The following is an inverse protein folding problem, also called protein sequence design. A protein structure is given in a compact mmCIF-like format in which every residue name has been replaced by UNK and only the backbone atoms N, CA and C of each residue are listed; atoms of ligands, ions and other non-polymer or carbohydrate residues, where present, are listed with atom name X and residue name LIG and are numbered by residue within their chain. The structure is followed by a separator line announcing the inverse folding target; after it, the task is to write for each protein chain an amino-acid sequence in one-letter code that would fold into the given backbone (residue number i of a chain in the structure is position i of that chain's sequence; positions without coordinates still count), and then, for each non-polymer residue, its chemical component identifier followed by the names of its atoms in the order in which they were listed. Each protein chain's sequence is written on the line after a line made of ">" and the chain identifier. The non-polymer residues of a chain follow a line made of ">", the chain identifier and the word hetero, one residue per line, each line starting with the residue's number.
data_IF_472021715621
#
_entry.id   IF_472021715621
#
_cell.length_a   1.000
_cell.length_b   1.000
_cell.length_c   1.000
_cell.angle_alpha   90.00
_cell.angle_beta   90.00
_cell.angle_gamma   90.00
#
_symmetry.space_group_name_H-M   'P 1'
#
loop_
_entity.id
_entity.type
_entity.pdbx_description
1 polymer ?
#
# COMPACT_ATOMS: atom_id res chain seq x y z
N UNK A 1 13.62 24.76 13.13
CA UNK A 1 12.02 24.74 13.42
C UNK A 1 11.23 25.86 12.80
N UNK A 2 10.12 25.96 13.12
CA UNK A 2 9.33 26.87 12.29
C UNK A 2 9.15 27.89 12.99
N UNK A 3 9.38 28.95 12.65
CA UNK A 3 9.02 30.40 13.27
C UNK A 3 8.10 30.67 14.31
N UNK A 4 8.02 31.32 15.37
CA UNK A 4 6.90 31.53 16.52
C UNK A 4 6.66 30.99 16.96
N UNK A 5 6.91 29.85 17.31
CA UNK A 5 7.32 28.68 18.06
C UNK A 5 7.74 29.46 19.66
N UNK A 6 7.33 29.14 20.40
CA UNK A 6 7.36 29.25 22.18
C UNK A 6 8.51 27.84 22.67
N UNK A 7 8.98 28.27 23.47
CA UNK A 7 10.17 27.30 24.40
C UNK A 7 9.25 25.96 24.64
N UNK A 8 8.52 25.50 24.71
CA UNK A 8 7.47 24.66 25.31
C UNK A 8 7.12 23.85 23.44
N UNK A 9 6.92 24.74 22.72
CA UNK A 9 6.49 24.07 21.51
C UNK A 9 7.95 23.26 20.57
N UNK A 10 8.85 24.53 20.87
CA UNK A 10 9.93 24.20 20.48
C UNK A 10 10.89 22.50 20.84
N UNK A 11 10.39 22.17 22.36
CA UNK A 11 10.56 20.83 22.98
C UNK A 11 10.15 19.75 22.21
N UNK A 12 8.38 20.12 22.05
CA UNK A 12 7.81 18.89 22.11
C UNK A 12 7.78 18.91 20.63
N UNK A 13 7.94 19.56 19.49
CA UNK A 13 7.41 19.75 18.11
C UNK A 13 8.48 18.35 17.37
N UNK A 14 7.65 18.06 16.83
CA UNK A 14 8.30 16.95 15.58
C UNK A 14 9.03 18.08 14.50
N UNK A 15 9.99 17.26 13.76
CA UNK A 15 11.03 17.67 12.82
C UNK A 15 11.84 16.77 11.82
N UNK A 16 10.58 16.13 11.12
CA UNK A 16 11.10 15.02 10.10
C UNK A 16 12.09 15.38 9.26
N UNK A 17 13.08 14.08 8.60
CA UNK A 17 13.80 14.36 7.72
C UNK A 17 15.38 15.18 8.52
N UNK A 18 15.70 15.37 9.84
CA UNK A 18 16.79 16.12 10.37
C UNK A 18 17.23 14.94 11.13
N UNK A 19 18.45 14.76 11.02
CA UNK A 19 19.52 14.46 11.65
C UNK A 19 20.47 15.27 12.41
N UNK A 20 20.70 14.54 13.59
CA UNK A 20 21.51 14.95 14.97
C UNK A 20 23.23 14.11 14.74
N UNK A 21 23.75 15.09 14.35
CA UNK A 21 24.91 14.42 14.73
C UNK A 21 25.76 14.75 15.80
N UNK A 22 27.15 14.36 16.49
CA UNK A 22 27.86 14.18 17.09
C UNK A 22 29.15 14.68 16.46
N UNK A 23 29.89 15.83 16.43
CA UNK A 23 30.90 15.99 15.90
C UNK A 23 32.42 16.82 17.10
N UNK A 24 33.12 16.50 16.97
CA UNK A 24 34.16 17.29 18.04
C UNK A 24 34.40 18.78 17.25
N UNK A 25 34.65 19.62 18.96
CA UNK A 25 34.70 21.19 18.42
C UNK A 25 35.56 21.32 17.47
N UNK A 26 37.00 20.89 17.10
CA UNK A 26 37.77 21.28 16.31
C UNK A 26 37.25 20.64 14.49
N UNK A 27 36.00 19.74 14.19
CA UNK A 27 35.28 19.94 13.27
C UNK A 27 34.34 20.36 12.85
N UNK A 28 33.93 21.05 13.71
CA UNK A 28 32.56 22.06 13.55
C UNK A 28 32.24 22.27 12.06
N UNK A 29 33.29 23.42 11.99
CA UNK A 29 33.24 24.23 11.01
C UNK A 29 33.69 23.92 9.66
N UNK A 30 34.57 22.56 9.33
CA UNK A 30 34.82 21.89 8.58
C UNK A 30 33.78 21.24 8.37
N UNK A 31 32.94 20.42 9.11
CA UNK A 31 31.38 20.30 8.97
C UNK A 31 30.36 20.70 8.51
N UNK A 32 30.69 22.10 8.73
CA UNK A 32 28.82 23.07 8.72
C UNK A 32 29.54 23.29 7.12
N UNK A 33 30.67 23.69 7.01
CA UNK A 33 31.22 24.01 5.67
C UNK A 33 30.67 22.86 4.64
N UNK A 34 31.14 21.64 4.63
CA UNK A 34 30.41 20.41 3.49
C UNK A 34 28.95 20.51 4.00
N UNK A 35 28.34 20.41 4.79
CA UNK A 35 26.66 20.50 4.29
C UNK A 35 26.13 21.51 3.38
N UNK A 36 27.58 23.18 3.98
CA UNK A 36 26.41 23.92 2.72
C UNK A 36 26.82 23.65 1.33
N UNK A 37 28.42 22.83 1.41
CA UNK A 37 28.45 22.36 -0.06
C UNK A 37 27.23 21.98 -0.88
N UNK A 38 26.78 20.97 -0.05
CA UNK A 38 25.32 20.15 -0.95
C UNK A 38 24.04 20.73 -0.19
N UNK A 39 23.91 22.19 -0.05
CA UNK A 39 22.95 22.78 0.13
C UNK A 39 22.18 22.38 1.45
N UNK A 40 22.53 21.92 2.49
CA UNK A 40 22.27 21.34 3.65
C UNK A 40 22.33 22.46 5.01
N UNK A 41 21.05 22.98 5.24
CA UNK A 41 21.70 23.78 6.56
C UNK A 41 21.87 23.19 7.38
N UNK A 42 23.18 23.05 8.51
CA UNK A 42 23.66 22.35 9.62
C UNK A 42 24.19 23.32 10.47
N UNK A 43 23.91 23.58 11.67
CA UNK A 43 23.72 24.72 12.92
C UNK A 43 24.00 23.59 14.12
N UNK A 44 24.78 24.15 14.99
CA UNK A 44 25.36 23.40 16.59
C UNK A 44 23.93 23.98 17.31
N UNK A 45 23.19 22.45 17.47
CA UNK A 45 21.96 22.89 18.46
C UNK A 45 22.32 22.36 19.71
N UNK A 46 23.45 22.24 20.16
CA UNK A 46 23.84 21.38 21.80
C UNK A 46 25.03 21.05 21.88
N UNK A 47 26.02 20.95 22.98
CA UNK A 47 26.99 20.59 23.76
C UNK A 47 26.48 19.30 24.68
N UNK A 48 27.19 18.23 24.50
CA UNK A 48 27.52 17.53 25.07
C UNK A 48 28.08 17.42 26.18
N UNK A 49 27.68 17.23 27.61
CA UNK A 49 27.80 17.32 28.86
C UNK A 49 28.33 16.12 29.83
N UNK A 50 29.21 16.05 30.91
CA UNK A 50 29.61 15.64 31.56
C UNK A 50 28.19 15.22 32.58
N UNK A 51 27.48 15.80 33.08
CA UNK A 51 25.94 16.06 33.96
C UNK A 51 25.24 15.21 32.90
N UNK A 52 24.67 14.02 33.72
CA UNK A 52 23.57 13.28 33.03
C UNK A 52 22.21 13.74 33.17
N UNK A 53 21.98 14.96 32.26
CA UNK A 53 20.73 15.92 32.45
C UNK A 53 20.70 15.99 30.53
N UNK A 54 19.41 15.82 30.26
CA UNK A 54 18.91 17.08 29.62
C UNK A 54 18.57 17.97 29.89
N UNK A 55 19.49 19.17 29.07
CA UNK A 55 18.72 21.21 29.28
C UNK A 55 18.68 21.36 28.30
N UNK A 56 17.47 22.09 28.46
CA UNK A 56 17.36 23.49 27.19
C UNK A 56 16.88 24.47 27.56
N UNK A 57 17.00 25.70 26.65
CA UNK A 57 17.56 27.14 26.95
C UNK A 57 17.11 28.10 26.04
N UNK A 58 16.01 28.68 26.34
CA UNK A 58 15.24 29.23 25.66
C UNK A 58 14.89 30.72 25.86
N UNK A 59 15.55 31.81 25.18
CA UNK A 59 15.53 33.42 25.64
C UNK A 59 16.24 33.35 27.10
N UNK A 60 16.84 32.91 26.83
CA UNK A 60 17.97 32.86 28.61
C UNK A 60 17.53 32.59 30.01
N UNK A 61 16.00 31.68 29.35
CA UNK A 61 15.40 30.61 30.60
C UNK A 61 15.62 29.32 29.99
N UNK A 62 15.92 28.57 31.44
CA UNK A 62 15.67 26.66 30.94
C UNK A 62 13.84 26.77 31.23
N UNK A 63 14.16 25.82 29.80
CA UNK A 63 12.52 25.29 29.44
C UNK A 63 12.50 23.69 29.93
N UNK A 64 13.60 23.53 29.96
CA UNK A 64 14.07 22.03 30.17
C UNK A 64 15.09 21.55 31.07
N UNK A 65 15.22 20.41 32.21
CA UNK A 65 15.79 20.16 32.78
C UNK A 65 15.70 18.81 33.79
N UNK A 66 15.66 17.68 32.92
CA UNK A 66 15.40 16.24 33.44
C UNK A 66 16.91 15.74 32.92
N UNK A 67 16.54 14.77 34.50
CA UNK A 67 17.90 13.83 34.82
C UNK A 67 17.47 12.54 33.20
N UNK A 68 18.51 11.97 33.07
CA UNK A 68 18.74 11.07 31.96
C UNK A 68 17.68 9.77 32.56
N UNK A 69 18.03 9.33 33.63
CA UNK A 69 17.57 8.07 34.21
C UNK A 69 15.75 8.25 33.96
N UNK A 70 15.11 9.38 34.01
CA UNK A 70 14.12 9.73 34.19
C UNK A 70 13.89 9.64 32.29
N UNK A 71 14.16 9.69 31.25
CA UNK A 71 14.36 9.66 29.87
C UNK A 71 14.51 8.48 29.50
N UNK A 72 15.28 7.33 30.16
CA UNK A 72 15.57 5.62 29.91
C UNK A 72 14.54 5.25 30.60
N UNK A 73 13.52 5.73 31.49
CA UNK A 73 11.75 5.17 31.68
C UNK A 73 10.97 4.60 30.47
N UNK A 74 10.73 5.04 29.27
CA UNK A 74 10.01 4.58 28.43
C UNK A 74 8.56 5.22 28.99
N UNK A 75 8.94 6.30 29.96
CA UNK A 75 7.36 7.04 30.80
C UNK A 75 6.39 5.98 31.41
N UNK A 76 5.30 6.55 31.31
CA UNK A 76 4.38 5.62 32.35
C UNK A 76 4.05 4.03 31.55
N UNK A 77 3.59 2.96 32.16
CA UNK A 77 3.48 1.95 31.20
C UNK A 77 2.17 1.70 31.28
N UNK A 78 1.35 2.41 29.80
CA UNK A 78 -0.30 2.45 29.98
C UNK A 78 -0.59 0.66 29.71
N UNK A 79 -1.50 0.04 30.19
CA UNK A 79 -2.23 -1.24 30.00
C UNK A 79 -3.71 -1.08 29.59
N UNK A 80 -4.30 -1.34 28.37
CA UNK A 80 -5.36 -1.17 27.63
C UNK A 80 -6.35 -3.11 27.42
N UNK A 81 -7.10 -2.76 27.68
CA UNK A 81 -7.80 -3.70 27.02
C UNK A 81 -8.02 -3.66 25.49
N UNK A 82 -8.33 -4.65 24.73
CA UNK A 82 -8.55 -4.68 23.51
C UNK A 82 -9.22 -6.09 23.18
N UNK A 83 -10.64 -5.43 22.52
CA UNK A 83 -11.95 -6.37 22.82
C UNK A 83 -12.14 -7.17 21.08
N UNK A 84 -11.79 -7.55 20.33
CA UNK A 84 -12.58 -8.04 18.93
C UNK A 84 -13.58 -8.52 18.88
N UNK A 85 -14.33 -7.80 18.17
CA UNK A 85 -16.31 -8.27 18.50
C UNK A 85 -15.92 -8.44 16.38
N UNK A 86 -16.97 -8.79 16.30
CA UNK A 86 -17.32 -9.56 15.25
C UNK A 86 -18.51 -7.96 14.89
N UNK A 87 -18.69 -6.66 13.85
CA UNK A 87 -19.54 -6.13 13.95
C UNK A 87 -20.49 -6.61 13.24
N UNK A 88 -21.66 -5.99 13.17
CA UNK A 88 -23.15 -6.43 12.45
C UNK A 88 -23.26 -5.44 10.72
N UNK A 89 -21.67 -5.57 10.34
CA UNK A 89 -21.59 -5.01 9.12
C UNK A 89 -21.63 -6.36 7.91
N UNK A 90 -22.26 -6.30 7.43
CA UNK A 90 -22.34 -7.41 6.48
C UNK A 90 -21.24 -7.22 4.84
N UNK A 91 -20.56 -7.64 4.31
CA UNK A 91 -20.31 -7.57 3.10
C UNK A 91 -21.28 -7.33 2.40
N UNK A 92 -21.11 -6.34 1.36
CA UNK A 92 -22.00 -5.70 0.50
C UNK A 92 -22.39 -7.04 -0.19
N UNK A 93 -23.93 -7.09 -0.64
CA UNK A 93 -24.58 -7.88 -1.21
C UNK A 93 -23.61 -8.36 -2.79
N UNK A 94 -23.58 -9.17 -3.33
CA UNK A 94 -23.78 -9.70 -4.54
C UNK A 94 -23.93 -9.06 -5.68
N UNK A 95 -24.04 -7.74 -7.14
CA UNK A 95 -24.99 -7.90 -7.63
C UNK A 95 -25.23 -8.24 -8.55
N UNK A 96 -26.51 -8.52 -8.82
CA UNK A 96 -27.08 -9.53 -9.61
C UNK A 96 -27.17 -8.83 -11.06
N UNK A 97 -26.49 -9.07 -12.04
CA UNK A 97 -26.38 -8.43 -13.58
C UNK A 97 -27.41 -9.24 -14.19
N UNK A 98 -28.03 -8.97 -15.34
CA UNK A 98 -28.26 -9.73 -16.47
C UNK A 98 -27.53 -9.29 -17.89
N UNK A 99 -28.34 -9.69 -18.91
CA UNK A 99 -27.61 -9.60 -20.05
C UNK A 99 -28.56 -7.75 -20.63
N UNK A 100 -29.36 -7.96 -19.87
CA UNK A 100 -29.86 -6.73 -20.58
C UNK A 100 -29.37 -5.15 -19.32
N UNK A 101 -29.08 -5.84 -18.23
CA UNK A 101 -28.44 -4.70 -17.55
C UNK A 101 -27.13 -4.28 -17.47
N UNK A 102 -26.37 -5.44 -18.05
CA UNK A 102 -24.60 -5.55 -18.04
C UNK A 102 -23.50 -4.25 -18.20
N UNK A 103 -24.44 -3.79 -19.36
CA UNK A 103 -23.54 -2.29 -19.33
C UNK A 103 -23.90 -1.20 -18.59
N UNK A 104 -24.84 -1.11 -17.97
CA UNK A 104 -25.63 0.10 -17.34
C UNK A 104 -25.06 -0.25 -15.87
N UNK A 105 -24.79 -1.36 -15.27
CA UNK A 105 -24.10 -2.11 -14.07
C UNK A 105 -22.53 -1.72 -14.34
N UNK A 106 -22.34 -1.96 -15.48
CA UNK A 106 -20.39 -1.75 -15.57
C UNK A 106 -20.43 -0.28 -15.93
N UNK A 107 -20.97 0.35 -16.66
CA UNK A 107 -20.65 1.77 -16.35
C UNK A 107 -21.12 2.45 -14.96
N UNK A 108 -21.87 2.26 -14.21
CA UNK A 108 -21.84 2.11 -12.68
C UNK A 108 -20.41 1.79 -11.56
N UNK A 109 -20.12 0.84 -11.94
CA UNK A 109 -19.17 0.20 -11.28
C UNK A 109 -17.87 1.11 -12.22
N UNK A 110 -17.65 1.12 -12.94
CA UNK A 110 -16.82 2.13 -13.49
C UNK A 110 -16.65 3.78 -12.99
N UNK A 111 -18.27 4.13 -12.66
CA UNK A 111 -18.54 5.56 -12.36
C UNK A 111 -18.21 5.53 -10.42
N UNK A 112 -18.39 4.55 -10.12
CA UNK A 112 -17.81 4.58 -8.43
C UNK A 112 -16.63 5.22 -8.28
N UNK A 113 -16.72 5.83 -7.36
CA UNK A 113 -15.15 7.18 -6.83
C UNK A 113 -14.14 6.47 -6.94
N UNK A 114 -14.87 4.53 -6.16
CA UNK A 114 -13.90 4.13 -5.89
C UNK A 114 -12.64 3.39 -6.91
N UNK A 115 -13.23 3.25 -8.30
CA UNK A 115 -13.09 2.38 -9.60
C UNK A 115 -13.29 3.77 -10.38
N UNK A 116 -13.17 5.30 -10.56
CA UNK A 116 -13.22 6.49 -11.01
C UNK A 116 -11.69 6.18 -11.62
N UNK A 117 -11.73 6.90 -12.65
CA UNK A 117 -10.24 7.44 -13.04
C UNK A 117 -9.41 8.26 -11.70
N UNK A 118 -8.24 8.26 -11.30
CA UNK A 118 -7.09 8.56 -10.79
C UNK A 118 -6.44 9.91 -11.24
N UNK A 119 -6.48 9.84 -12.44
CA UNK A 119 -5.58 10.22 -13.51
C UNK A 119 -5.42 12.42 -12.67
N UNK A 120 -6.67 12.47 -12.22
CA UNK A 120 -5.95 14.38 -11.88
C UNK A 120 -5.44 13.84 -10.79
N UNK A 121 -5.39 13.10 -9.51
CA UNK A 121 -4.67 12.98 -8.50
C UNK A 121 -2.95 12.36 -8.88
N UNK A 122 -2.93 11.42 -10.10
CA UNK A 122 -1.71 10.90 -9.93
C UNK A 122 -0.81 11.81 -11.20
N UNK A 123 -1.65 13.19 -11.98
CA UNK A 123 -0.56 14.22 -12.37
C UNK A 123 -0.05 14.95 -11.94
N UNK A 124 -0.50 15.57 -10.51
CA UNK A 124 -0.57 16.30 -9.47
C UNK A 124 1.49 15.86 -9.34
N UNK A 125 1.90 14.91 -9.37
CA UNK A 125 3.20 14.03 -8.51
C UNK A 125 3.56 14.26 -10.12
N UNK A 126 5.28 13.98 -10.56
CA UNK A 126 6.35 13.58 -11.30
C UNK A 126 6.82 12.51 -11.36
N UNK A 127 5.53 11.27 -12.28
CA UNK A 127 6.00 9.97 -12.70
C UNK A 127 7.64 9.78 -13.15
N UNK A 128 8.37 11.11 -13.48
CA UNK A 128 9.62 10.33 -14.23
C UNK A 128 10.75 10.54 -13.65
N UNK A 129 10.60 11.27 -12.34
CA UNK A 129 11.90 11.87 -11.05
C UNK A 129 12.94 10.92 -11.63
N UNK A 130 14.33 10.90 -11.85
CA UNK A 130 15.42 10.29 -11.42
C UNK A 130 15.59 8.76 -12.84
N UNK A 131 14.88 9.49 -13.89
CA UNK A 131 14.70 9.00 -14.69
C UNK A 131 14.96 7.58 -15.34
N UNK A 132 14.06 6.91 -14.24
CA UNK A 132 14.23 5.24 -13.76
C UNK A 132 12.77 4.70 -14.16
N UNK A 133 11.77 5.18 -14.33
CA UNK A 133 10.66 4.60 -14.45
C UNK A 133 10.29 3.84 -15.67
N UNK A 134 10.14 2.27 -15.18
CA UNK A 134 9.72 1.13 -16.08
C UNK A 134 8.22 1.69 -16.93
N UNK A 135 7.51 1.09 -15.34
CA UNK A 135 5.89 1.80 -15.61
C UNK A 135 5.51 2.83 -15.28
N UNK A 136 4.81 3.50 -15.82
CA UNK A 136 3.93 4.76 -15.65
C UNK A 136 2.73 4.64 -14.65
N UNK A 137 2.10 5.36 -14.26
CA UNK A 137 1.54 4.87 -12.88
C UNK A 137 0.18 4.59 -14.24
N UNK A 138 -0.10 5.08 -15.12
CA UNK A 138 -0.91 5.30 -16.40
C UNK A 138 -0.39 4.41 -17.58
N UNK A 139 -0.93 2.85 -18.10
CA UNK A 139 0.09 2.73 -19.25
C UNK A 139 -1.02 2.37 -20.61
N UNK A 140 -0.14 2.37 -21.19
CA UNK A 140 -0.86 2.68 -22.61
C UNK A 140 -0.58 3.56 -23.45
N UNK A 141 -0.32 3.32 -24.98
CA UNK A 141 -0.34 4.65 -25.97
C UNK A 141 -1.27 5.96 -25.41
N UNK A 142 -2.21 5.70 -24.67
CA UNK A 142 -3.59 6.56 -23.83
C UNK A 142 -2.92 7.29 -22.55
N UNK A 143 -2.16 6.41 -22.36
CA UNK A 143 -2.58 6.80 -20.34
C UNK A 143 -3.57 6.95 -19.59
N UNK A 144 -4.00 5.91 -20.23
CA UNK A 144 -5.60 5.90 -19.19
C UNK A 144 -5.39 4.47 -18.95
N UNK A 145 -4.99 3.55 -18.25
CA UNK A 145 -4.89 1.81 -18.20
C UNK A 145 -3.98 2.47 -16.68
N UNK A 146 -4.71 1.71 -15.42
CA UNK A 146 -3.96 2.03 -14.50
C UNK A 146 -3.07 1.17 -13.96
N UNK A 147 -1.99 1.44 -13.56
CA UNK A 147 -1.05 -0.26 -13.69
C UNK A 147 -0.98 -0.69 -12.13
N UNK A 148 -0.49 -1.99 -12.05
CA UNK A 148 -0.58 -2.87 -11.31
C UNK A 148 0.67 -2.39 -9.76
N UNK A 149 2.26 -2.10 -10.41
CA UNK A 149 2.92 -1.49 -9.92
C UNK A 149 3.76 -0.48 -10.28
N UNK A 150 4.21 0.31 -9.59
CA UNK A 150 5.41 1.19 -9.31
C UNK A 150 6.43 0.41 -9.98
N UNK A 151 7.14 0.35 -11.16
CA UNK A 151 8.51 0.00 -11.38
C UNK A 151 9.74 1.09 -12.02
N UNK A 152 10.73 0.87 -10.70
CA UNK A 152 12.21 1.78 -11.16
C UNK A 152 13.04 0.99 -11.34
N UNK A 153 13.91 1.11 -12.18
CA UNK A 153 15.49 0.50 -12.34
C UNK A 153 15.81 1.49 -11.05
N UNK A 154 16.89 0.30 -10.29
CA UNK A 154 17.68 0.76 -9.46
C UNK A 154 18.87 1.92 -10.24
N UNK A 155 19.46 2.83 -9.42
CA UNK A 155 20.07 4.02 -9.45
C UNK A 155 21.84 2.93 -9.30
N UNK A 156 22.57 3.17 -10.54
CA UNK A 156 23.82 2.73 -10.68
C UNK A 156 24.60 4.12 -10.73
N UNK A 157 25.86 3.79 -10.29
CA UNK A 157 26.95 5.05 -10.64
C UNK A 157 27.27 5.13 -11.80
N UNK A 158 28.05 3.72 -12.59
CA UNK A 158 28.43 3.76 -13.41
C UNK A 158 27.75 2.36 -14.53
N UNK A 159 27.55 2.57 -15.52
CA UNK A 159 26.82 1.45 -16.63
C UNK A 159 25.09 1.57 -16.60
N UNK A 160 24.85 0.71 -17.09
CA UNK A 160 23.03 -0.11 -17.06
C UNK A 160 22.66 -1.18 -16.48
N UNK A 161 21.98 -0.70 -15.77
CA UNK A 161 21.09 -2.16 -15.11
C UNK A 161 19.68 -2.32 -15.54
N UNK A 162 19.32 -3.58 -15.54
CA UNK A 162 17.84 -4.22 -15.98
C UNK A 162 17.16 -4.42 -14.60
N UNK A 163 17.92 -4.58 -13.46
CA UNK A 163 17.25 -4.93 -11.76
C UNK A 163 16.47 -3.22 -11.66
N UNK A 164 15.17 -3.64 -11.34
CA UNK A 164 14.29 -2.62 -11.19
C UNK A 164 13.87 -3.38 -9.83
N UNK A 165 13.05 -2.29 -8.96
CA UNK A 165 12.34 -2.15 -7.28
C UNK A 165 10.50 -2.63 -8.01
N UNK A 166 10.24 -3.01 -7.48
CA UNK A 166 8.53 -3.32 -7.89
C UNK A 166 7.46 -2.94 -6.24
N UNK A 167 7.09 -2.23 -6.50
CA UNK A 167 6.08 -1.88 -5.37
C UNK A 167 4.69 -2.12 -6.00
N UNK A 168 3.52 -2.62 -5.05
CA UNK A 168 2.18 -2.56 -5.31
C UNK A 168 1.83 -2.40 -3.66
N UNK A 169 0.39 -2.11 -3.85
CA UNK A 169 -0.77 -2.21 -2.77
C UNK A 169 -1.18 -2.62 -2.99
N UNK A 170 -2.11 -3.14 -1.49
CA UNK A 170 -3.38 -4.16 -1.67
C UNK A 170 -4.29 -2.91 -0.53
N UNK A 171 -5.39 -2.77 -0.29
CA UNK A 171 -6.72 -2.18 -0.05
C UNK A 171 -7.86 -2.55 -0.32
N UNK A 172 -8.73 -2.90 0.95
CA UNK A 172 -10.10 -3.41 0.09
C UNK A 172 -10.99 -2.30 1.44
N UNK A 173 -11.75 -1.13 1.41
CA UNK A 173 -12.43 -0.18 2.78
C UNK A 173 -13.56 -1.23 3.20
N UNK A 174 -14.40 -1.59 2.15
CA UNK A 174 -15.60 -2.94 2.51
C UNK A 174 -15.40 -4.25 3.22
N UNK A 175 -14.14 -4.36 2.77
CA UNK A 175 -13.83 -5.89 3.47
C UNK A 175 -13.20 -5.65 4.75
N UNK A 176 -12.05 -4.56 5.14
CA UNK A 176 -11.85 -4.03 6.46
C UNK A 176 -13.06 -3.40 7.10
N UNK A 177 -14.05 -2.95 6.32
CA UNK A 177 -15.23 -2.50 7.61
C UNK A 177 -16.16 -3.81 7.58
N UNK A 178 -16.09 -4.69 7.40
CA UNK A 178 -16.58 -5.79 7.70
C UNK A 178 -15.91 -6.56 8.80
N UNK A 179 -14.84 -6.76 7.98
CA UNK A 179 -13.66 -7.62 9.02
C UNK A 179 -12.36 -7.08 9.04
N UNK A 180 -11.92 -6.63 10.28
CA UNK A 180 -10.08 -6.05 9.95
C UNK A 180 -9.57 -6.82 9.73
N UNK A 181 -9.73 -8.37 10.34
CA UNK A 181 -8.94 -9.19 9.65
C UNK A 181 -8.84 -9.82 9.03
N UNK A 182 -9.87 -10.11 8.10
CA UNK A 182 -9.72 -10.45 6.88
C UNK A 182 -9.73 -9.15 5.86
N UNK A 183 -9.98 -8.14 5.80
CA UNK A 183 -9.10 -6.78 5.38
C UNK A 183 -7.81 -6.66 5.37
N UNK A 184 -7.51 -6.69 6.21
CA UNK A 184 -6.18 -6.91 6.47
C UNK A 184 -4.84 -8.16 5.59
N UNK A 185 -5.51 -9.06 5.68
CA UNK A 185 -5.03 -10.39 5.25
C UNK A 185 -5.42 -10.48 3.64
N UNK A 186 -6.46 -9.81 3.16
CA UNK A 186 -6.81 -9.73 2.10
C UNK A 186 -5.56 -8.40 1.39
N UNK A 187 -5.14 -7.58 2.02
CA UNK A 187 -4.70 -6.68 1.27
C UNK A 187 -2.94 -6.99 1.50
N UNK A 188 -2.39 -7.86 2.04
CA UNK A 188 -1.39 -8.77 2.03
C UNK A 188 -1.41 -9.31 0.64
N UNK A 189 -2.35 -10.47 0.75
CA UNK A 189 -3.10 -10.97 -0.57
C UNK A 189 -3.20 -10.15 -2.30
N UNK A 190 -3.46 -9.09 -2.24
CA UNK A 190 -3.84 -8.25 -2.85
C UNK A 190 -2.53 -7.90 -3.62
N UNK A 191 -1.74 -6.75 -2.52
CA UNK A 191 -0.02 -6.21 -3.06
C UNK A 191 0.43 -7.67 -3.50
N UNK A 192 0.25 -8.31 -3.14
CA UNK A 192 1.02 -9.92 -3.70
C UNK A 192 0.71 -10.13 -5.08
N UNK A 193 -0.59 -10.19 -5.49
CA UNK A 193 -1.14 -10.52 -6.39
C UNK A 193 -0.81 -9.66 -7.29
N UNK A 194 -0.47 -8.04 -7.09
CA UNK A 194 -0.44 -7.19 -8.00
C UNK A 194 0.91 -7.45 -8.30
N UNK A 195 2.09 -7.57 -7.28
CA UNK A 195 3.39 -7.86 -7.81
C UNK A 195 3.45 -9.14 -8.96
N UNK A 196 3.22 -10.18 -8.80
CA UNK A 196 2.82 -11.02 -9.69
C UNK A 196 2.08 -10.13 -10.96
N UNK A 197 1.38 -9.88 -11.01
CA UNK A 197 0.88 -9.74 -12.53
C UNK A 197 1.73 -8.35 -13.08
N UNK A 198 1.93 -8.08 -12.01
CA UNK A 198 3.59 -6.76 -12.43
C UNK A 198 4.53 -7.83 -13.61
N UNK A 199 4.62 -8.90 -13.04
CA UNK A 199 5.70 -9.96 -13.47
C UNK A 199 7.19 -9.88 -12.64
N UNK A 200 6.90 -9.70 -11.08
CA UNK A 200 8.02 -9.64 -10.07
C UNK A 200 7.89 -10.97 -9.36
N UNK A 201 9.36 -10.94 -8.51
CA UNK A 201 9.18 -12.54 -8.10
C UNK A 201 8.69 -12.38 -6.69
N UNK A 202 7.54 -13.13 -6.63
CA UNK A 202 6.59 -12.12 -5.11
C UNK A 202 7.36 -13.06 -3.87
N UNK A 203 7.81 -14.49 -3.98
CA UNK A 203 8.40 -14.75 -2.73
C UNK A 203 9.53 -13.94 -2.01
N UNK A 204 10.01 -13.25 -2.97
CA UNK A 204 11.02 -11.86 -2.19
C UNK A 204 10.27 -11.16 -1.78
N UNK A 205 9.76 -10.94 -1.91
CA UNK A 205 8.70 -9.51 -1.01
C UNK A 205 8.80 -9.23 0.29
N UNK A 206 8.79 -7.90 0.49
CA UNK A 206 8.96 -7.29 1.87
C UNK A 206 7.81 -6.34 1.97
N UNK A 207 7.01 -6.06 3.28
CA UNK A 207 6.16 -5.98 3.55
C UNK A 207 6.33 -4.87 4.60
N UNK A 208 5.43 -3.31 4.23
CA UNK A 208 5.42 -2.36 5.25
C UNK A 208 4.58 -1.98 5.00
N UNK A 209 3.51 -1.39 6.31
CA UNK A 209 1.99 -1.46 6.26
C UNK A 209 2.11 0.30 6.73
N UNK A 210 0.96 0.74 6.33
CA UNK A 210 -0.06 1.89 6.60
C UNK A 210 -1.01 1.82 7.45
N UNK A 211 -1.25 2.25 8.45
CA UNK A 211 -2.80 1.91 9.41
C UNK A 211 -3.13 3.10 9.92
N UNK A 212 -4.58 3.50 9.81
CA UNK A 212 -5.63 4.16 10.38
C UNK A 212 -6.67 3.68 10.69
N UNK A 213 -6.97 4.37 12.44
CA UNK A 213 -8.28 3.81 12.48
C UNK A 213 -8.86 4.94 13.61
N UNK A 214 -10.10 4.57 13.59
CA UNK A 214 -10.71 5.82 14.98
C UNK A 214 -10.03 6.32 15.86
N UNK A 215 -10.43 7.04 16.51
CA UNK A 215 -9.89 7.51 17.75
C UNK A 215 -10.50 6.38 18.77
N UNK A 216 -9.71 5.89 19.45
CA UNK A 216 -9.43 4.95 20.57
C UNK A 216 -10.37 4.84 21.33
N UNK A 217 -10.82 6.10 22.01
CA UNK A 217 -11.43 7.17 23.84
C UNK A 217 -11.31 5.88 24.54
N UNK A 218 -9.89 5.23 24.98
CA UNK A 218 -10.23 4.38 25.92
C UNK A 218 -11.16 3.00 25.63
N UNK A 219 -11.70 2.98 24.61
CA UNK A 219 -12.80 1.64 24.44
C UNK A 219 -12.37 0.69 23.71
N UNK A 220 -12.75 -0.77 24.55
CA UNK A 220 -11.93 -1.98 24.44
C UNK A 220 -12.30 -2.57 23.01
N UNK A 221 -13.43 -2.51 22.40
CA UNK A 221 -14.30 -2.71 20.97
C UNK A 221 -13.40 -1.77 19.76
N UNK A 222 -12.61 -0.63 19.93
CA UNK A 222 -12.36 0.23 19.68
C UNK A 222 -10.44 -0.36 19.08
N UNK A 223 -9.98 -0.74 20.66
CA UNK A 223 -8.62 -1.41 20.01
C UNK A 223 -8.59 -2.56 19.91
N UNK A 224 -9.59 -3.76 19.74
CA UNK A 224 -10.24 -4.68 19.05
C UNK A 224 -9.71 -4.32 17.64
N UNK A 225 -10.37 -3.22 16.72
CA UNK A 225 -9.57 -3.32 15.25
C UNK A 225 -8.27 -3.13 15.03
N UNK A 226 -7.70 -2.59 15.60
CA UNK A 226 -6.28 -2.82 15.05
C UNK A 226 -5.78 -4.01 15.03
N UNK A 227 -6.21 -4.57 16.59
CA UNK A 227 -5.71 -6.05 16.84
C UNK A 227 -6.20 -7.03 15.96
N UNK A 228 -7.00 -6.95 15.40
CA UNK A 228 -8.10 -8.25 13.90
C UNK A 228 -6.93 -7.94 13.03
N UNK A 229 -6.55 -6.13 12.66
CA UNK A 229 -6.05 -6.08 11.49
C UNK A 229 -4.49 -6.61 11.85
N UNK A 230 -3.54 -6.54 12.23
CA UNK A 230 -2.60 -7.17 12.83
C UNK A 230 -2.85 -8.46 12.63
N UNK A 231 -3.37 -9.53 13.32
CA UNK A 231 -3.64 -10.67 13.53
C UNK A 231 -3.82 -11.25 12.04
N UNK A 232 -4.68 -10.97 11.32
CA UNK A 232 -4.95 -10.84 9.72
C UNK A 232 -3.89 -10.74 9.11
N UNK A 233 -3.00 -9.66 8.97
CA UNK A 233 -1.99 -9.18 8.15
C UNK A 233 -0.68 -10.18 8.50
N UNK A 234 -0.56 -10.79 9.91
CA UNK A 234 0.25 -11.78 10.30
C UNK A 234 0.29 -13.27 10.06
N UNK A 235 -1.02 -13.31 9.63
CA UNK A 235 -1.29 -14.84 9.47
C UNK A 235 -1.14 -14.62 7.92
N UNK A 236 -1.93 -13.95 7.14
CA UNK A 236 -0.69 -14.02 5.74
C UNK A 236 0.16 -13.94 5.67
N UNK A 237 0.98 -12.59 6.22
CA UNK A 237 2.78 -13.48 6.23
C UNK A 237 3.69 -14.17 6.46
N UNK A 238 2.92 -15.21 7.47
CA UNK A 238 3.51 -16.54 7.98
C UNK A 238 2.84 -17.53 6.85
N UNK A 239 1.55 -17.77 6.32
CA UNK A 239 0.84 -18.48 5.59
C UNK A 239 1.75 -18.55 3.78
N UNK A 240 2.13 -17.24 3.19
CA UNK A 240 2.52 -16.60 2.47
C UNK A 240 4.13 -16.68 2.51
N UNK A 241 4.92 -16.39 3.35
CA UNK A 241 6.32 -16.49 4.02
C UNK A 241 6.62 -15.33 3.83
N UNK A 242 6.06 -14.28 3.45
CA UNK A 242 6.41 -12.68 3.66
C UNK A 242 6.84 -11.77 4.39
N UNK A 243 7.66 -11.72 4.83
CA UNK A 243 7.66 -10.74 5.79
C UNK A 243 8.16 -8.93 5.84
N UNK A 244 7.24 -8.57 6.71
CA UNK A 244 7.30 -7.02 6.65
C UNK A 244 8.11 -6.49 8.03
N UNK A 245 9.18 -5.43 7.22
CA UNK A 245 9.60 -4.78 8.29
C UNK A 245 9.44 -3.86 9.13
N UNK A 246 8.02 -3.53 9.26
CA UNK A 246 7.74 -2.55 9.87
C UNK A 246 6.16 -1.99 9.61
N UNK A 247 6.14 -0.86 9.98
CA UNK A 247 4.87 -0.04 9.83
C UNK A 247 4.66 1.65 10.61
N UNK A 248 4.15 1.92 9.98
CA UNK A 248 3.28 2.97 10.82
C UNK A 248 1.68 3.54 10.63
N UNK A 249 1.33 3.38 12.16
CA UNK A 249 -0.19 4.10 12.54
C UNK A 249 -0.77 5.03 12.63
N UNK A 250 -1.68 5.02 12.87
CA UNK A 250 -2.48 6.64 13.14
C UNK A 250 -3.86 5.67 14.19
N UNK A 251 -4.29 6.62 15.65
CA UNK A 251 -5.37 5.89 16.18
C UNK A 251 -6.27 7.54 16.13
N UNK A 252 -6.28 8.67 15.09
CA UNK A 252 -7.48 9.11 15.27
C UNK A 252 -7.78 9.91 14.11
N UNK A 253 -8.17 8.57 13.48
CA UNK A 253 -9.00 8.89 11.97
C UNK A 253 -10.23 9.51 12.71
N UNK A 254 -10.74 10.14 13.18
CA UNK A 254 -12.06 10.78 13.59
C UNK A 254 -12.03 12.37 12.88
N UNK A 255 -12.82 12.73 12.73
CA UNK A 255 -13.00 14.15 12.66
C UNK A 255 -14.65 14.64 12.94
N UNK A 256 -15.26 15.09 13.89
CA UNK A 256 -16.57 15.41 13.82
C UNK A 256 -17.42 14.17 14.19
N UNK A 257 -18.65 13.76 13.21
CA UNK A 257 -19.17 12.29 13.07
C UNK A 257 -18.59 11.43 11.78
N UNK A 258 -17.09 12.36 11.27
CA UNK A 258 -16.79 11.28 10.26
C UNK A 258 -15.68 10.37 10.72
N UNK A 259 -15.81 9.40 11.06
CA UNK A 259 -14.64 8.42 11.16
C UNK A 259 -14.02 7.50 10.02
N UNK A 260 -12.79 7.31 9.89
CA UNK A 260 -12.14 6.49 8.29
C UNK A 260 -12.49 4.93 9.00
N UNK A 261 -12.40 4.01 7.92
CA UNK A 261 -13.20 2.36 8.43
C UNK A 261 -11.82 2.12 8.72
N UNK A 262 -11.66 0.97 9.30
CA UNK A 262 -10.34 0.12 9.77
C UNK A 262 -9.94 0.05 9.14
N UNK A 263 -8.40 0.65 8.75
CA UNK A 263 -7.67 0.63 7.40
C UNK A 263 -6.09 0.27 7.81
N UNK A 264 -5.86 -0.92 6.32
CA UNK A 264 -4.32 -1.37 7.03
C UNK A 264 -4.37 -1.62 5.72
N UNK A 265 -3.36 -0.94 4.73
CA UNK A 265 -2.54 -0.81 3.28
C UNK A 265 -1.35 -1.49 3.64
N UNK A 266 -1.62 -2.42 2.80
CA UNK A 266 0.03 -3.25 2.31
C UNK A 266 0.69 -2.52 1.71
N UNK A 267 1.58 -2.91 1.86
CA UNK A 267 3.03 -2.27 0.34
C UNK A 267 3.89 -3.16 0.85
N UNK A 268 4.02 -4.04 -1.22
CA UNK A 268 4.85 -4.91 -0.86
C UNK A 268 5.77 -4.59 -1.65
N UNK A 269 7.11 -5.01 -1.67
CA UNK A 269 8.63 -4.35 -2.55
C UNK A 269 9.27 -5.45 -2.67
N UNK A 270 9.21 -5.56 -4.00
CA UNK A 270 10.41 -6.81 -4.14
C UNK A 270 11.12 -6.44 -5.56
N UNK A 271 12.31 -7.22 -6.57
CA UNK A 271 12.86 -7.04 -7.73
C UNK A 271 12.28 -7.56 -8.70
N UNK A 272 12.25 -7.31 -9.80
CA UNK A 272 12.20 -7.72 -11.49
C UNK A 272 13.44 -7.20 -12.44
N UNK A 273 13.35 -8.02 -13.30
CA UNK A 273 14.16 -7.75 -14.49
C UNK A 273 12.96 -6.98 -15.21
N UNK A 274 13.65 -5.87 -15.28
CA UNK A 274 12.95 -4.80 -16.24
C UNK A 274 12.26 -5.27 -17.65
N UNK A 275 12.90 -5.40 -18.15
CA UNK A 275 12.95 -6.54 -19.42
C UNK A 275 11.71 -7.35 -19.68
N UNK A 276 10.92 -8.08 -18.43
CA UNK A 276 10.01 -9.07 -18.18
C UNK A 276 8.97 -8.04 -17.19
N UNK A 277 8.82 -7.17 -17.04
CA UNK A 277 7.91 -6.49 -16.55
C UNK A 277 6.78 -6.43 -17.86
N UNK A 278 5.39 -6.59 -16.28
CA UNK A 278 4.20 -6.53 -17.47
C UNK A 278 3.17 -5.37 -16.99
N UNK A 279 2.12 -4.71 -18.09
CA UNK A 279 1.09 -4.12 -17.70
C UNK A 279 -0.28 -4.39 -17.66
N UNK A 280 -0.96 -4.11 -17.82
CA UNK A 280 -2.46 -4.37 -18.01
C UNK A 280 -3.06 -4.02 -18.97
N UNK A 281 -2.94 -2.88 -19.94
CA UNK A 281 -3.79 -2.64 -21.29
C UNK A 281 -3.21 -3.63 -22.30
N UNK A 282 -4.06 -4.16 -22.95
CA UNK A 282 -3.50 -5.09 -24.10
C UNK A 282 -2.99 -4.37 -25.07
N UNK A 283 -2.39 -4.87 -25.68
CA UNK A 283 -1.25 -5.01 -26.53
C UNK A 283 -1.30 -5.34 -27.78
N UNK A 284 -2.15 -6.25 -28.86
CA UNK A 284 -2.08 -6.30 -30.01
C UNK A 284 -3.74 -7.02 -30.22
N UNK A 285 -4.38 -6.81 -31.34
CA UNK A 285 -5.55 -7.64 -31.39
C UNK A 285 -5.30 -9.18 -31.72
N UNK A 286 -6.63 -10.15 -31.08
CA UNK A 286 -6.57 -11.33 -31.65
C UNK A 286 -5.67 -12.49 -30.47
N UNK A 287 -4.81 -11.59 -29.33
CA UNK A 287 -4.69 -12.47 -28.32
C UNK A 287 -5.44 -12.83 -27.54
N UNK A 288 -5.39 -14.11 -26.73
CA UNK A 288 -5.85 -15.27 -25.77
C UNK A 288 -6.15 -14.11 -24.56
N UNK A 289 -7.66 -14.38 -23.92
CA UNK A 289 -6.95 -13.56 -22.28
C UNK A 289 -7.55 -14.95 -21.69
N UNK A 290 -6.64 -15.08 -20.64
CA UNK A 290 -6.66 -16.50 -19.81
C UNK A 290 -6.90 -16.01 -18.19
N UNK A 291 -7.89 -16.71 -17.47
CA UNK A 291 -8.12 -16.25 -16.44
C UNK A 291 -8.00 -17.26 -15.21
N UNK A 292 -6.90 -16.93 -14.30
CA UNK A 292 -6.83 -17.79 -13.22
C UNK A 292 -7.51 -17.41 -11.79
N UNK A 293 -8.68 -18.51 -11.39
CA UNK A 293 -9.37 -18.28 -10.31
C UNK A 293 -8.85 -18.42 -9.25
N UNK A 294 -9.14 -17.19 -8.22
CA UNK A 294 -9.71 -17.33 -6.83
C UNK A 294 -10.33 -18.15 -6.16
N UNK A 295 -10.87 -17.90 -4.58
CA UNK A 295 -11.93 -17.76 -4.02
C UNK A 295 -12.95 -16.88 -3.59
N UNK A 296 -13.75 -17.42 -3.06
CA UNK A 296 -15.31 -16.42 -2.88
C UNK A 296 -14.57 -15.75 -1.38
N UNK A 297 -14.74 -14.39 -1.19
CA UNK A 297 -14.21 -13.78 0.40
C UNK A 297 -15.30 -14.23 1.42
N UNK A 298 -16.36 -14.71 1.35
CA UNK A 298 -16.69 -14.94 2.59
C UNK A 298 -16.50 -16.63 3.20
N UNK A 299 -15.38 -17.24 2.56
CA UNK A 299 -14.96 -18.34 2.96
C UNK A 299 -13.42 -18.12 3.73
N UNK A 300 -12.93 -19.20 4.26
CA UNK A 300 -11.87 -19.42 5.35
C UNK A 300 -10.68 -18.92 3.60
N UNK A 301 -10.10 -18.39 4.62
CA UNK A 301 -8.84 -17.68 3.42
C UNK A 301 -8.00 -19.21 2.82
N UNK A 302 -7.96 -19.53 1.79
CA UNK A 302 -7.23 -20.80 0.93
C UNK A 302 -5.87 -20.54 0.66
N UNK A 303 -5.00 -20.01 1.41
CA UNK A 303 -3.41 -19.50 1.09
C UNK A 303 -2.27 -20.83 0.30
N UNK A 304 -3.07 -21.93 0.40
CA UNK A 304 -2.95 -22.98 -0.70
C UNK A 304 -3.19 -22.79 -1.97
N UNK A 305 -4.35 -23.01 -2.35
CA UNK A 305 -4.97 -22.07 -3.62
C UNK A 305 -4.49 -20.68 -3.89
N UNK A 306 -3.96 -19.93 -3.33
CA UNK A 306 -3.66 -18.28 -3.66
C UNK A 306 -1.71 -18.60 -3.95
N UNK A 307 -1.36 -19.26 -2.58
CA UNK A 307 0.10 -19.69 -3.68
C UNK A 307 0.42 -20.11 -5.00
N UNK A 308 -0.47 -22.23 -5.13
CA UNK A 308 -0.70 -22.18 -6.52
C UNK A 308 -0.94 -20.97 -7.45
N UNK A 309 -1.50 -20.49 -7.50
CA UNK A 309 -2.15 -19.57 -8.33
C UNK A 309 -1.20 -18.52 -9.58
N UNK A 310 -0.16 -18.51 -7.85
CA UNK A 310 1.05 -17.59 -8.08
C UNK A 310 2.10 -18.24 -8.96
N UNK A 311 2.33 -19.13 -7.90
CA UNK A 311 3.29 -20.53 -8.87
C UNK A 311 2.69 -20.53 -10.22
N UNK A 312 1.55 -21.04 -10.92
CA UNK A 312 0.90 -21.34 -12.20
C UNK A 312 1.11 -19.63 -13.22
N UNK A 313 1.26 -18.61 -12.32
CA UNK A 313 1.26 -17.83 -13.46
C UNK A 313 2.72 -17.52 -13.76
N UNK A 314 3.64 -17.42 -12.39
CA UNK A 314 5.17 -17.73 -12.89
C UNK A 314 5.59 -18.68 -13.99
N UNK A 315 5.26 -19.84 -13.76
CA UNK A 315 5.18 -20.83 -14.67
C UNK A 315 4.55 -20.67 -15.92
N UNK A 316 3.70 -19.98 -16.40
CA UNK A 316 3.02 -19.42 -17.50
C UNK A 316 4.17 -18.35 -17.98
N UNK A 317 4.74 -17.37 -17.58
CA UNK A 317 5.75 -16.80 -17.87
C UNK A 317 6.70 -16.67 -18.12
N UNK A 318 7.07 -18.10 -17.52
CA UNK A 318 8.44 -18.30 -17.41
C UNK A 318 8.66 -19.00 -18.55
N UNK A 319 7.51 -19.86 -19.44
CA UNK A 319 7.57 -20.55 -20.86
C UNK A 319 6.35 -19.72 -21.96
N UNK A 320 5.68 -19.19 -21.92
CA UNK A 320 4.78 -18.42 -22.80
C UNK A 320 5.19 -16.98 -22.47
N UNK A 321 5.06 -16.31 -23.64
CA UNK A 321 4.61 -14.55 -24.28
C UNK A 321 4.16 -14.19 -23.90
N UNK A 322 3.68 -13.94 -22.41
CA UNK A 322 2.77 -13.06 -21.61
C UNK A 322 3.04 -11.67 -21.67
N UNK A 323 1.65 -11.02 -22.73
CA UNK A 323 2.16 -9.33 -23.16
C UNK A 323 1.21 -8.63 -22.23
N UNK A 324 -0.13 -8.82 -21.53
CA UNK A 324 0.05 -7.67 -20.19
C UNK A 324 -0.88 -8.99 -19.36
N UNK A 325 -0.66 -8.19 -17.53
CA UNK A 325 -1.25 -9.17 -16.90
C UNK A 325 -2.18 -7.94 -15.84
N UNK A 326 -2.76 -8.63 -14.97
CA UNK A 326 -3.82 -7.32 -14.27
C UNK A 326 -4.50 -8.79 -12.76
N UNK A 327 -4.52 -7.94 -11.84
CA UNK A 327 -4.74 -8.35 -10.76
C UNK A 327 -6.15 -8.42 -10.65
N UNK A 328 -7.43 -9.06 -10.08
CA UNK A 328 -8.90 -9.22 -10.50
C UNK A 328 -8.82 -8.17 -8.90
N UNK A 329 -9.62 -7.22 -8.82
CA UNK A 329 -9.59 -6.53 -7.36
C UNK A 329 -10.98 -6.29 -7.28
N UNK A 330 -11.54 -4.95 -6.76
CA UNK A 330 -12.70 -4.56 -6.18
C UNK A 330 -13.54 -4.84 -7.35
N UNK A 331 -13.45 -4.12 -8.35
CA UNK A 331 -14.54 -4.07 -9.56
C UNK A 331 -14.57 -5.43 -10.13
N UNK A 332 -14.03 -6.64 -9.81
CA UNK A 332 -14.49 -7.76 -10.30
C UNK A 332 -13.74 -7.71 -11.94
N UNK A 333 -13.86 -9.24 -12.44
CA UNK A 333 -13.05 -9.11 -13.65
C UNK A 333 -13.70 -8.33 -14.99
N UNK A 334 -14.80 -7.72 -14.85
CA UNK A 334 -15.29 -7.06 -15.93
C UNK A 334 -14.78 -5.17 -15.89
N UNK A 335 -14.47 -5.04 -14.50
CA UNK A 335 -13.19 -3.90 -14.26
C UNK A 335 -12.19 -4.14 -14.90
N UNK A 336 -11.34 -5.53 -14.53
CA UNK A 336 -9.76 -5.48 -14.73
C UNK A 336 -10.30 -5.42 -16.54
N UNK A 337 -11.08 -6.28 -17.05
CA UNK A 337 -10.97 -6.15 -18.88
C UNK A 337 -11.46 -4.68 -19.42
N UNK A 338 -12.19 -3.98 -18.21
CA UNK A 338 -12.81 -3.05 -19.36
C UNK A 338 -11.60 -1.73 -18.76
N UNK A 339 -11.18 -1.81 -18.09
CA UNK A 339 -9.54 -1.33 -17.91
C UNK A 339 -8.38 -1.74 -18.56
N UNK A 340 -8.37 -2.75 -19.12
CA UNK A 340 -7.60 -3.23 -19.59
C UNK A 340 -7.74 -2.61 -21.62
N UNK A 341 -8.82 -2.53 -21.74
CA UNK A 341 -8.87 -2.07 -23.09
C UNK A 341 -8.71 -0.42 -22.92
N UNK A 342 -8.53 0.37 -22.44
CA UNK A 342 -8.35 1.56 -21.97
C UNK A 342 -7.44 2.25 -23.02
N UNK A 343 -6.01 1.33 -22.64
CA UNK A 343 -4.58 2.28 -22.43
C UNK A 343 -4.33 1.85 -23.83
N UNK A 344 -4.37 1.27 -24.91
CA UNK A 344 -4.54 1.08 -26.26
C UNK A 344 -5.30 1.09 -27.34
N UNK A 345 -6.65 1.44 -26.41
CA UNK A 345 -8.04 1.31 -27.50
C UNK A 345 -8.12 0.15 -27.92
N UNK A 346 -8.08 -1.04 -27.37
CA UNK A 346 -8.10 -2.37 -27.98
C UNK A 346 -8.95 -3.05 -26.70
N UNK A 347 -10.38 -3.37 -28.04
CA UNK A 347 -11.64 -4.13 -27.49
C UNK A 347 -10.82 -5.72 -26.92
N UNK A 348 -12.24 -6.17 -26.52
CA UNK A 348 -12.26 -7.48 -25.72
C UNK A 348 -13.79 -8.45 -26.33
N UNK A 349 -14.22 -9.02 -27.07
CA UNK A 349 -15.04 -10.07 -26.64
C UNK A 349 -14.84 -11.21 -25.54
N UNK A 350 -15.86 -11.29 -24.59
CA UNK A 350 -15.81 -12.20 -23.80
C UNK A 350 -17.08 -13.07 -23.26
N UNK A 351 -16.80 -14.27 -23.55
CA UNK A 351 -18.37 -15.16 -23.23
C UNK A 351 -18.24 -15.86 -21.83
N UNK A 352 -18.84 -14.69 -21.22
CA UNK A 352 -19.14 -15.05 -19.90
C UNK A 352 -19.66 -16.66 -19.25
N UNK A 353 -20.28 -16.96 -20.64
CA UNK A 353 -21.39 -18.88 -19.89
C UNK A 353 -19.89 -19.65 -19.96
N UNK A 354 -18.82 -19.44 -20.29
CA UNK A 354 -17.38 -20.31 -20.10
C UNK A 354 -16.99 -19.88 -18.46
N UNK A 355 -17.43 -18.55 -18.00
CA UNK A 355 -16.95 -18.64 -16.80
C UNK A 355 -17.38 -19.14 -15.63
N UNK A 356 -16.81 -20.22 -14.64
CA UNK A 356 -17.82 -20.75 -13.53
C UNK A 356 -18.43 -20.01 -13.07
N UNK A 357 -19.24 -19.69 -12.31
CA UNK A 357 -20.55 -19.06 -11.57
C UNK A 357 -19.23 -18.49 -9.80
N UNK A 358 -18.21 -19.34 -9.51
CA UNK A 358 -17.08 -19.12 -8.40
C UNK A 358 -16.52 -17.70 -9.29
N UNK A 359 -16.22 -17.42 -10.66
CA UNK A 359 -15.67 -16.47 -10.95
C UNK A 359 -15.73 -14.96 -10.35
N UNK A 360 -16.43 -14.70 -10.07
CA UNK A 360 -17.26 -13.29 -10.36
C UNK A 360 -16.84 -12.80 -8.03
N UNK A 361 -15.85 -14.06 -7.31
CA UNK A 361 -15.66 -14.04 -6.05
C UNK A 361 -14.56 -14.22 -5.72
N UNK A 362 -13.15 -14.49 -7.27
CA UNK A 362 -12.20 -13.74 -7.21
C UNK A 362 -11.16 -12.43 -6.46
N UNK A 363 -12.09 -11.65 -6.62
CA UNK A 363 -11.08 -10.21 -6.22
C UNK A 363 -12.08 -9.92 -4.61
N UNK A 364 -11.29 -9.31 -3.55
CA UNK A 364 -11.55 -8.91 -2.62
C UNK A 364 -13.19 -7.72 -3.13
N UNK A 365 -14.01 -7.93 -3.73
CA UNK A 365 -14.81 -7.21 -4.45
C UNK A 365 -15.96 -7.54 -3.62
N UNK A 366 -16.85 -6.69 -3.02
CA UNK A 366 -18.09 -6.83 -2.20
C UNK A 366 -19.79 -6.58 -3.60
N UNK A 367 -19.04 -6.15 -4.86
CA UNK A 367 -19.90 -5.67 -6.00
C UNK A 367 -20.02 -6.74 -6.93
N UNK A 368 -19.23 -7.33 -6.77
CA UNK A 368 -19.43 -8.70 -8.29
C UNK A 368 -19.80 -10.08 -8.48
N UNK A 369 -21.38 -9.57 -7.45
CA UNK A 369 -22.63 -10.75 -8.13
C UNK A 369 -23.09 -10.16 -9.43
N UNK A 370 -22.50 -10.52 -9.95
CA UNK A 370 -22.93 -11.21 -11.46
C UNK A 370 -23.00 -12.61 -11.20
N UNK A 371 -24.43 -13.06 -10.88
CA UNK A 371 -24.35 -14.51 -11.04
C UNK A 371 -25.27 -14.60 -11.95
N UNK A 372 -24.87 -15.01 -13.43
CA UNK A 372 -25.19 -15.50 -14.61
C UNK A 372 -25.85 -17.07 -13.97
N UNK A 373 -27.63 -16.95 -14.22
CA UNK A 373 -27.96 -18.11 -14.23
C UNK A 373 -28.38 -18.78 -16.11
#
# INVERSE_FOLDING_TARGET
>A
KYQGLNGTEIAISESQERMAVVVRPEDVDAFVAECNKENIDAVVVATVTEKPNLVMHWNGETIVDLERRFLDTNGVRVVVDAKVVDKDVKLPEERQTSAETLEADTLEVLADLNHASQKGLQTIFDSSVGRSTVNHPLGGRYQITPTEASVQKLPVQHGVTTTASVMAQGFNPYVAEWSPYHGAAYAVIEATARLVAAGANWSKARFSYQEYFERMDKQAERFGQPVAALLGSIEAQIQLGLPSIGGKDSMSGTFEELTVPPTLVAFGVTTADSRKVLSPEFKAAGENIYYIPGQALAQEIDFDLIKSNFAQFEAIQATHKVTAASAVKYGGVLEALALATFGNHIGATVELANLDTCLLYTSPSPRDGATSR
#
